data_IF_803292233360
#
_entry.id   IF_803292233360
#
_cell.length_a   1.000
_cell.length_b   1.000
_cell.length_c   1.000
_cell.angle_alpha   90.00
_cell.angle_beta   90.00
_cell.angle_gamma   90.00
#
_symmetry.space_group_name_H-M   'P 1'
#
loop_
_entity.id
_entity.type
_entity.pdbx_description
1 polymer ?
#
# COMPACT_ATOMS: atom_id res chain seq x y z
N UNK A 1 -13.01 -17.68 -18.24
CA UNK A 1 -12.91 -16.32 -18.10
C UNK A 1 -11.10 -16.22 -17.89
N UNK A 2 -11.16 -14.98 -18.91
CA UNK A 2 -9.55 -14.85 -18.79
C UNK A 2 -8.96 -14.19 -17.70
N UNK A 3 -7.97 -14.45 -16.91
CA UNK A 3 -7.31 -13.56 -15.56
C UNK A 3 -7.23 -12.17 -16.20
N UNK A 4 -7.50 -11.28 -14.84
CA UNK A 4 -7.42 -10.00 -15.25
C UNK A 4 -6.07 -9.46 -15.25
N UNK A 5 -5.44 -8.96 -16.66
CA UNK A 5 -4.28 -8.46 -16.77
C UNK A 5 -3.73 -7.20 -15.58
N UNK A 6 -2.85 -7.73 -15.12
CA UNK A 6 -2.58 -6.84 -13.63
C UNK A 6 -1.55 -5.78 -14.26
N UNK A 7 -1.92 -4.78 -12.89
CA UNK A 7 -0.62 -3.28 -13.65
C UNK A 7 0.45 -3.85 -13.59
N UNK A 8 1.47 -3.26 -14.35
CA UNK A 8 2.53 -3.57 -14.66
C UNK A 8 3.82 -2.97 -13.29
N UNK A 9 4.12 -4.02 -13.06
CA UNK A 9 4.95 -4.01 -11.56
C UNK A 9 6.14 -4.22 -12.04
N UNK A 10 7.33 -3.33 -11.14
CA UNK A 10 9.00 -3.83 -10.78
C UNK A 10 9.37 -3.64 -9.52
N UNK A 11 9.84 -4.65 -9.07
CA UNK A 11 10.42 -4.73 -8.05
C UNK A 11 11.97 -4.67 -7.90
N UNK A 12 12.68 -3.34 -7.64
CA UNK A 12 14.35 -3.26 -8.06
C UNK A 12 14.88 -3.58 -6.23
N UNK A 13 15.89 -4.07 -6.15
CA UNK A 13 16.56 -4.20 -4.87
C UNK A 13 18.16 -4.42 -4.98
N UNK A 14 18.61 -4.20 -3.52
CA UNK A 14 20.09 -4.17 -3.73
C UNK A 14 20.60 -5.64 -2.80
N UNK A 15 19.24 -6.11 -2.24
CA UNK A 15 19.61 -7.21 -1.08
C UNK A 15 20.70 -8.76 -2.42
N UNK A 16 20.61 -8.58 -3.39
CA UNK A 16 21.42 -9.63 -4.22
C UNK A 16 22.63 -8.99 -4.90
N UNK A 17 23.10 -7.78 -4.79
CA UNK A 17 24.25 -7.05 -5.22
C UNK A 17 25.26 -6.83 -3.99
N UNK A 18 26.42 -7.21 -4.49
CA UNK A 18 27.69 -7.42 -3.90
C UNK A 18 27.70 -5.47 -2.27
N UNK A 19 28.13 -5.50 -1.67
CA UNK A 19 27.81 -4.29 -0.53
C UNK A 19 28.48 -2.85 -1.32
N UNK A 20 29.58 -3.38 -2.11
CA UNK A 20 30.39 -2.36 -2.86
C UNK A 20 30.12 -1.72 -4.00
N UNK A 21 29.21 -3.06 -4.56
CA UNK A 21 28.54 -2.42 -5.96
C UNK A 21 27.12 -1.82 -5.48
N UNK A 22 26.34 -1.82 -4.29
CA UNK A 22 24.79 -1.66 -4.31
C UNK A 22 24.62 -0.86 -4.42
N UNK A 23 25.43 0.52 -4.04
CA UNK A 23 25.07 2.13 -4.57
C UNK A 23 24.80 2.43 -5.94
N UNK A 24 25.99 1.73 -6.39
CA UNK A 24 26.32 1.85 -8.24
C UNK A 24 25.29 1.26 -9.16
N UNK A 25 24.55 0.04 -8.51
CA UNK A 25 23.58 -0.62 -8.88
C UNK A 25 22.51 0.29 -8.78
N UNK A 26 21.98 1.12 -7.42
CA UNK A 26 20.97 1.83 -6.88
C UNK A 26 20.74 3.24 -8.15
N UNK A 27 22.04 3.55 -8.36
CA UNK A 27 22.47 4.71 -9.75
C UNK A 27 21.88 4.55 -10.80
N UNK A 28 22.37 3.53 -11.40
CA UNK A 28 22.24 2.98 -12.36
C UNK A 28 20.86 2.89 -13.20
N UNK A 29 19.99 1.94 -12.17
CA UNK A 29 18.72 1.13 -12.57
C UNK A 29 17.90 2.36 -11.78
N UNK A 30 17.46 2.61 -10.55
CA UNK A 30 16.41 2.98 -9.80
C UNK A 30 16.36 4.89 -9.53
N UNK A 31 17.44 5.47 -9.59
CA UNK A 31 17.76 6.65 -9.74
C UNK A 31 18.01 7.18 -10.69
N UNK A 32 18.52 6.96 -12.16
CA UNK A 32 19.07 7.20 -13.56
C UNK A 32 17.67 7.80 -13.96
N UNK A 33 16.56 7.64 -14.04
CA UNK A 33 15.19 8.33 -14.27
C UNK A 33 14.85 9.71 -13.54
N UNK A 34 15.80 9.58 -12.55
CA UNK A 34 15.33 10.82 -11.82
C UNK A 34 15.97 12.05 -11.42
N UNK A 35 17.43 11.87 -12.38
CA UNK A 35 18.50 12.74 -11.90
C UNK A 35 19.85 12.17 -11.56
N UNK A 36 20.21 13.66 -11.51
CA UNK A 36 22.21 13.31 -10.62
C UNK A 36 22.10 13.42 -9.45
N UNK A 37 23.08 12.44 -9.10
CA UNK A 37 23.23 11.76 -7.53
C UNK A 37 24.01 13.37 -6.90
N UNK A 38 23.47 13.85 -5.70
CA UNK A 38 24.14 14.72 -4.91
C UNK A 38 25.47 14.21 -4.41
N UNK A 39 26.48 15.09 -3.98
CA UNK A 39 27.71 15.08 -3.56
C UNK A 39 28.03 13.99 -2.32
N UNK A 40 26.40 13.79 -1.63
CA UNK A 40 26.53 12.98 0.01
C UNK A 40 26.38 11.18 -0.54
N UNK A 41 27.66 10.57 -0.72
CA UNK A 41 27.61 8.93 -1.08
C UNK A 41 27.39 8.60 0.36
N UNK A 42 26.64 7.86 0.39
CA UNK A 42 26.82 6.70 1.51
C UNK A 42 28.16 5.84 1.73
N UNK A 43 28.95 5.92 2.77
CA UNK A 43 30.21 5.69 2.79
C UNK A 43 30.09 4.20 3.06
N UNK A 44 28.88 3.70 3.72
CA UNK A 44 29.04 2.33 4.51
C UNK A 44 27.80 1.92 3.59
N UNK A 45 27.71 -0.07 4.01
CA UNK A 45 26.66 -0.58 3.17
C UNK A 45 25.53 0.18 3.08
N UNK A 46 25.22 0.49 1.57
CA UNK A 46 24.41 0.94 0.81
C UNK A 46 23.37 -0.22 1.14
N UNK A 47 21.48 0.23 1.48
CA UNK A 47 20.74 -1.02 0.43
C UNK A 47 19.40 -0.18 0.66
N UNK A 48 18.62 -0.68 -0.32
CA UNK A 48 17.53 -0.05 -1.01
C UNK A 48 16.83 -1.38 -1.27
N UNK A 49 15.20 -0.73 -1.66
CA UNK A 49 13.95 -1.56 -1.87
C UNK A 49 13.16 -0.79 -2.74
N UNK A 50 12.86 -0.78 -3.60
CA UNK A 50 11.88 0.11 -4.61
C UNK A 50 10.94 -1.01 -4.84
N UNK A 51 9.34 -0.60 -5.04
CA UNK A 51 8.65 -1.41 -5.77
C UNK A 51 8.24 -0.14 -6.47
N UNK A 52 8.10 -0.08 -8.02
CA UNK A 52 7.36 0.38 -9.05
C UNK A 52 6.01 0.24 -9.57
N UNK A 53 5.14 0.72 -9.45
CA UNK A 53 3.95 0.54 -10.65
C UNK A 53 3.58 1.56 -11.26
N UNK A 54 3.27 0.78 -12.78
CA UNK A 54 2.98 2.37 -13.61
C UNK A 54 1.64 1.60 -14.77
N UNK A 55 1.01 2.79 -15.14
CA UNK A 55 0.17 3.17 -15.92
C UNK A 55 0.79 3.99 -17.27
N UNK A 56 0.20 4.42 -17.88
CA UNK A 56 0.14 5.45 -18.91
C UNK A 56 -0.08 6.99 -18.35
N UNK A 57 -1.50 6.88 -17.50
CA UNK A 57 -1.64 7.84 -16.81
C UNK A 57 -1.23 8.18 -15.17
N UNK A 58 -0.26 7.86 -15.02
CA UNK A 58 0.55 7.89 -13.34
C UNK A 58 1.28 6.31 -13.21
N UNK A 59 1.86 6.93 -12.35
CA UNK A 59 3.11 5.70 -11.71
C UNK A 59 3.06 6.27 -10.39
N UNK A 60 3.30 4.51 -9.26
CA UNK A 60 3.41 4.60 -7.80
C UNK A 60 4.54 4.50 -7.71
N UNK A 61 5.28 4.79 -6.70
CA UNK A 61 6.66 3.78 -6.38
C UNK A 61 6.62 3.54 -4.80
N UNK A 62 7.02 2.84 -3.96
CA UNK A 62 7.36 2.85 -2.12
C UNK A 62 8.69 2.31 -2.49
N UNK A 63 9.60 2.93 -1.49
CA UNK A 63 10.83 3.27 -1.83
C UNK A 63 10.94 3.04 -0.60
N UNK A 64 12.05 2.04 0.49
CA UNK A 64 12.77 2.15 1.33
C UNK A 64 14.45 2.23 0.72
N UNK A 65 15.20 3.32 1.18
CA UNK A 65 16.35 3.20 1.05
C UNK A 65 17.68 3.65 2.54
N UNK A 66 18.48 3.78 2.62
CA UNK A 66 19.74 4.34 2.61
C UNK A 66 19.93 5.61 2.31
N UNK A 67 20.48 6.56 2.93
CA UNK A 67 20.47 7.87 2.67
C UNK A 67 20.65 8.44 1.54
N UNK A 68 20.43 8.89 1.07
CA UNK A 68 20.28 9.13 -0.36
C UNK A 68 19.86 10.67 -1.02
N UNK A 69 20.72 11.49 -1.47
CA UNK A 69 20.77 13.40 -2.34
C UNK A 69 20.20 12.85 -3.75
N UNK A 70 19.20 13.45 -4.40
CA UNK A 70 19.35 13.43 -5.94
C UNK A 70 18.58 15.29 -6.44
N UNK A 71 19.32 15.60 -7.46
CA UNK A 71 19.21 16.67 -7.91
C UNK A 71 18.66 16.32 -9.27
N UNK A 72 17.19 16.92 -9.17
CA UNK A 72 16.94 17.05 -11.06
C UNK A 72 17.30 18.06 -11.48
N UNK A 73 18.33 18.21 -12.23
CA UNK A 73 18.79 19.86 -12.76
C UNK A 73 18.03 20.05 -14.06
N UNK A 74 17.95 21.36 -14.60
CA UNK A 74 17.03 22.11 -16.04
C UNK A 74 17.72 20.64 -17.48
N UNK A 75 18.63 20.25 -17.17
CA UNK A 75 19.61 18.94 -18.49
C UNK A 75 18.25 17.69 -18.12
N UNK A 76 17.39 17.73 -17.10
CA UNK A 76 16.86 16.44 -17.03
C UNK A 76 14.72 16.63 -17.16
N UNK A 77 15.02 18.29 -17.54
CA UNK A 77 14.04 18.09 -17.88
C UNK A 77 13.33 18.15 -19.08
N UNK A 78 12.31 17.27 -19.65
CA UNK A 78 11.84 17.18 -20.61
C UNK A 78 11.10 17.85 -21.07
N UNK A 79 10.85 18.50 -22.17
CA UNK A 79 10.18 19.66 -22.74
C UNK A 79 9.10 19.04 -23.64
N UNK A 80 9.21 17.87 -24.01
CA UNK A 80 8.11 16.89 -24.53
C UNK A 80 7.49 16.27 -24.04
N UNK A 81 7.89 16.18 -22.95
CA UNK A 81 7.29 15.03 -21.90
C UNK A 81 5.82 15.86 -20.91
N UNK A 82 4.88 15.03 -20.65
CA UNK A 82 4.07 15.79 -20.04
C UNK A 82 4.80 16.34 -18.43
N UNK A 83 3.92 17.40 -18.12
CA UNK A 83 4.60 17.79 -16.95
C UNK A 83 4.19 17.04 -15.75
N UNK A 84 4.98 16.10 -14.92
CA UNK A 84 4.45 15.39 -14.06
C UNK A 84 4.24 16.12 -12.19
N UNK A 85 3.12 15.94 -11.84
CA UNK A 85 3.67 16.57 -10.32
C UNK A 85 3.42 15.34 -9.53
N UNK A 86 4.83 14.93 -8.66
CA UNK A 86 5.02 13.70 -8.01
C UNK A 86 4.17 14.36 -6.28
N UNK A 87 3.11 13.57 -5.77
CA UNK A 87 2.63 13.59 -4.38
C UNK A 87 3.91 12.44 -3.80
N UNK A 88 4.61 13.07 -2.57
CA UNK A 88 5.61 12.51 -1.33
C UNK A 88 4.88 12.04 -0.62
N UNK A 89 4.63 11.33 0.02
CA UNK A 89 4.69 10.45 1.54
C UNK A 89 5.58 10.23 2.14
N UNK A 90 6.36 10.72 3.20
CA UNK A 90 7.42 10.30 3.92
C UNK A 90 6.50 9.18 5.30
N UNK A 91 7.14 8.25 5.57
CA UNK A 91 6.70 7.01 6.37
C UNK A 91 7.47 6.74 7.13
N UNK A 92 8.65 6.99 7.05
CA UNK A 92 9.59 6.61 8.06
C UNK A 92 11.42 7.49 7.77
N UNK A 93 12.16 7.86 8.56
CA UNK A 93 13.18 8.54 8.60
C UNK A 93 12.93 9.86 8.29
N UNK A 94 13.98 10.99 7.78
CA UNK A 94 13.82 12.34 7.72
C UNK A 94 14.56 12.31 6.33
N UNK A 95 13.67 13.22 5.44
CA UNK A 95 14.04 13.31 4.02
C UNK A 95 14.13 15.21 4.43
N UNK A 96 14.09 15.68 2.83
CA UNK A 96 13.66 17.58 2.71
C UNK A 96 13.98 17.06 1.09
N UNK A 97 13.33 18.33 0.19
CA UNK A 97 13.43 18.78 -0.96
C UNK A 97 13.49 20.55 -0.83
N UNK A 98 13.78 20.94 -1.94
CA UNK A 98 13.86 22.19 -2.43
C UNK A 98 13.31 22.53 -3.79
N UNK A 99 12.70 23.32 -3.90
CA UNK A 99 12.08 23.48 -5.59
C UNK A 99 11.77 24.85 -5.51
N UNK A 100 11.82 25.88 -6.08
CA UNK A 100 11.23 27.30 -6.24
C UNK A 100 11.96 28.11 -5.20
N UNK A 101 12.68 27.99 -4.74
CA UNK A 101 13.39 28.59 -3.70
C UNK A 101 12.58 28.40 -2.28
N UNK A 102 12.05 27.32 -2.45
CA UNK A 102 11.05 26.23 -1.41
C UNK A 102 11.73 25.38 -0.80
N UNK A 103 12.17 25.24 0.56
CA UNK A 103 12.97 24.05 1.06
C UNK A 103 12.08 23.41 2.05
N UNK A 104 11.82 22.42 2.51
CA UNK A 104 10.92 21.79 3.79
C UNK A 104 11.82 20.40 4.30
N UNK A 105 11.74 19.80 5.42
CA UNK A 105 12.15 18.95 6.00
C UNK A 105 10.55 18.41 5.91
N UNK A 106 11.16 16.79 6.00
CA UNK A 106 10.03 15.89 5.66
C UNK A 106 9.95 14.90 6.38
N UNK A 107 8.91 14.92 7.74
CA UNK A 107 8.83 14.09 8.97
C UNK A 107 7.88 12.91 8.36
N UNK A 108 8.09 11.80 8.81
CA UNK A 108 7.17 10.48 8.64
C UNK A 108 5.68 11.30 9.06
N UNK A 109 4.50 11.05 7.71
CA UNK A 109 3.53 11.66 7.57
C UNK A 109 3.52 12.77 6.93
N UNK A 110 4.57 13.51 7.13
CA UNK A 110 4.33 14.40 5.60
C UNK A 110 3.88 14.09 4.45
N UNK A 111 3.56 15.00 3.60
CA UNK A 111 2.76 14.93 2.30
C UNK A 111 3.69 16.17 1.37
N UNK A 112 4.44 15.89 0.28
CA UNK A 112 5.30 16.77 -0.22
C UNK A 112 4.80 16.79 -1.59
N UNK A 113 5.15 18.23 -2.35
CA UNK A 113 4.99 18.02 -3.67
C UNK A 113 5.92 18.56 -4.24
N UNK A 114 6.39 17.98 -5.75
CA UNK A 114 7.43 18.27 -6.71
C UNK A 114 7.09 18.28 -8.03
N UNK A 115 7.37 19.49 -8.79
CA UNK A 115 7.05 19.27 -10.05
C UNK A 115 8.37 18.70 -11.32
N UNK A 116 7.66 17.92 -11.95
CA UNK A 116 9.22 17.60 -12.46
C UNK A 116 9.41 18.62 -14.17
N UNK A 117 8.72 19.39 -14.02
CA UNK A 117 8.84 20.40 -15.27
C UNK A 117 10.10 21.89 -14.64
N UNK A 118 10.29 21.32 -13.73
CA UNK A 118 11.69 22.27 -12.80
C UNK A 118 12.24 22.12 -12.18
N UNK A 119 13.65 22.57 -12.33
CA UNK A 119 14.69 21.72 -10.92
C UNK A 119 14.32 21.77 -9.79
N UNK A 120 14.91 20.51 -9.20
CA UNK A 120 14.86 20.33 -7.62
C UNK A 120 15.74 19.66 -7.27
N UNK A 121 16.08 19.40 -5.70
CA UNK A 121 16.83 19.03 -5.00
C UNK A 121 16.14 18.04 -4.23
N UNK A 122 16.21 16.93 -3.52
CA UNK A 122 15.62 16.09 -2.72
C UNK A 122 16.45 14.98 -2.16
N UNK A 123 16.42 14.67 -1.07
CA UNK A 123 17.51 13.76 -0.48
C UNK A 123 17.01 13.22 1.22
N UNK A 124 17.39 12.38 1.63
CA UNK A 124 17.52 11.74 2.92
C UNK A 124 18.77 11.75 3.88
N UNK A 125 18.34 12.70 5.09
CA UNK A 125 19.06 12.52 6.66
C UNK A 125 19.38 11.32 7.21
N UNK A 126 18.66 10.23 7.13
CA UNK A 126 18.78 8.96 7.65
C UNK A 126 18.11 7.57 6.89
N UNK A 127 18.32 6.48 7.02
CA UNK A 127 17.39 5.51 6.73
C UNK A 127 15.84 5.95 6.18
N UNK A 128 15.74 6.20 5.01
CA UNK A 128 14.35 6.88 4.64
C UNK A 128 13.19 5.36 4.23
N UNK A 129 11.78 5.85 4.24
CA UNK A 129 10.54 5.27 3.86
C UNK A 129 9.73 6.08 3.36
N UNK A 130 9.33 6.10 1.87
CA UNK A 130 8.40 6.94 1.31
C UNK A 130 7.66 5.99 0.10
N UNK A 131 6.42 6.55 0.02
CA UNK A 131 5.19 6.41 -0.81
C UNK A 131 5.57 7.85 -1.85
N UNK A 132 5.91 7.46 -3.47
CA UNK A 132 5.50 8.64 -4.29
C UNK A 132 4.55 8.50 -5.04
N UNK A 133 3.73 9.75 -5.47
CA UNK A 133 2.58 9.02 -6.45
C UNK A 133 2.73 9.94 -7.66
N UNK A 134 3.39 9.74 -8.69
CA UNK A 134 3.74 11.29 -9.89
C UNK A 134 2.21 10.68 -10.93
N UNK A 135 1.45 11.85 -11.02
CA UNK A 135 0.43 12.20 -11.71
C UNK A 135 0.49 13.29 -12.87
N UNK A 136 -0.15 13.23 -13.86
CA UNK A 136 -0.58 14.37 -15.12
C UNK A 136 -0.48 15.79 -14.22
N UNK A 137 0.63 17.09 -14.58
CA UNK A 137 -0.27 18.14 -14.11
C UNK A 137 -1.65 18.30 -14.05
N UNK A 138 -2.36 18.44 -15.75
CA UNK A 138 -3.82 18.10 -15.74
C UNK A 138 -4.34 17.74 -14.38
N UNK A 139 -3.77 16.44 -14.58
CA UNK A 139 -4.86 15.23 -13.78
C UNK A 139 -4.80 15.87 -12.35
N UNK A 140 -3.71 16.55 -11.55
CA UNK A 140 -3.74 16.83 -10.23
C UNK A 140 -4.08 18.64 -10.41
N UNK A 141 -4.17 19.29 -11.55
CA UNK A 141 -4.93 20.56 -10.99
C UNK A 141 -6.49 20.42 -11.54
N UNK A 142 -6.89 19.00 -11.77
CA UNK A 142 -8.48 18.78 -11.97
C UNK A 142 -8.97 18.50 -10.50
N UNK A 143 -8.08 17.94 -9.68
CA UNK A 143 -8.32 17.43 -8.05
C UNK A 143 -8.17 17.98 -6.94
N UNK A 144 -6.31 18.83 -7.13
CA UNK A 144 -6.22 19.29 -5.88
C UNK A 144 -6.05 21.01 -6.35
N UNK A 145 -5.55 21.36 -7.36
CA UNK A 145 -5.39 22.86 -7.64
C UNK A 145 -4.06 22.88 -8.65
N UNK A 146 -3.71 24.52 -8.69
CA UNK A 146 -2.43 24.84 -8.91
C UNK A 146 -0.97 24.54 -8.82
N UNK A 147 -0.82 23.47 -9.98
CA UNK A 147 0.07 22.97 -9.24
C UNK A 147 1.84 23.60 -9.35
N UNK A 148 1.76 24.46 -9.66
CA UNK A 148 2.71 25.92 -9.35
C UNK A 148 2.79 26.33 -7.88
N UNK A 149 1.96 26.35 -7.45
CA UNK A 149 1.25 26.90 -6.11
C UNK A 149 1.56 25.69 -4.66
N UNK A 150 1.78 24.42 -5.58
CA UNK A 150 2.14 23.47 -4.24
C UNK A 150 3.82 23.19 -4.25
N UNK A 151 4.34 23.86 -6.04
CA UNK A 151 5.62 22.88 -6.43
C UNK A 151 6.68 23.74 -4.82
N UNK A 152 7.51 22.89 -4.37
CA UNK A 152 8.26 22.61 -3.32
C UNK A 152 7.99 22.96 -1.50
N UNK A 153 6.51 22.78 -1.64
CA UNK A 153 5.91 22.90 -0.21
C UNK A 153 5.65 21.37 0.12
N UNK A 154 5.16 21.77 1.54
CA UNK A 154 5.16 20.08 2.16
C UNK A 154 3.48 20.29 3.08
N UNK A 155 3.02 19.70 3.48
CA UNK A 155 1.54 19.63 4.31
C UNK A 155 2.33 19.01 5.51
N UNK A 156 1.49 19.35 6.74
CA UNK A 156 1.99 18.50 8.06
C UNK A 156 0.76 17.51 8.06
N UNK A 157 1.12 16.42 8.73
CA UNK A 157 0.02 15.97 9.21
C UNK A 157 -0.40 16.30 9.95
N UNK A 158 -2.07 17.00 9.58
CA UNK A 158 -3.42 17.44 10.30
C UNK A 158 -4.38 16.29 10.48
N UNK A 159 -5.03 16.21 11.58
CA UNK A 159 -6.37 14.92 11.40
C UNK A 159 -6.94 14.53 9.89
N UNK A 160 -7.26 15.68 9.55
CA UNK A 160 -7.68 14.99 8.58
C UNK A 160 -6.60 14.28 7.29
N UNK A 161 -5.35 14.52 7.44
CA UNK A 161 -4.46 13.95 6.01
C UNK A 161 -4.50 12.25 6.72
N UNK A 162 -5.00 12.11 7.81
CA UNK A 162 -5.02 10.69 8.27
C UNK A 162 -5.46 9.84 7.01
N UNK A 163 -6.56 10.48 6.98
CA UNK A 163 -7.40 9.75 5.67
C UNK A 163 -6.64 9.62 4.59
N UNK A 164 -6.26 10.61 3.74
CA UNK A 164 -5.27 10.81 2.87
C UNK A 164 -3.70 9.33 3.11
N UNK A 165 -3.54 9.45 4.24
CA UNK A 165 -2.18 8.82 4.11
C UNK A 165 -2.56 7.36 4.37
N UNK A 166 -3.47 6.85 4.52
CA UNK A 166 -4.08 5.62 5.13
C UNK A 166 -4.69 5.48 3.88
N UNK A 167 -5.30 6.33 2.95
CA UNK A 167 -5.73 5.44 1.75
C UNK A 167 -4.52 5.12 1.23
N UNK A 168 -3.29 5.91 0.26
CA UNK A 168 -2.35 5.90 0.20
C UNK A 168 -1.39 4.91 0.25
N UNK A 169 -1.13 4.76 1.61
CA UNK A 169 -0.80 3.72 1.89
C UNK A 169 -1.61 2.37 1.90
N UNK A 170 -2.52 2.28 1.91
CA UNK A 170 -3.55 0.98 1.40
C UNK A 170 -3.40 0.23 0.20
N UNK A 171 -3.39 1.84 -0.50
CA UNK A 171 -3.19 1.37 -2.57
C UNK A 171 -1.59 1.00 -2.90
N UNK A 172 -0.87 1.80 -2.13
CA UNK A 172 0.87 1.26 -2.10
C UNK A 172 1.00 -0.70 -1.95
N UNK A 173 0.08 -0.59 -0.84
CA UNK A 173 0.45 -2.24 -0.72
C UNK A 173 -0.36 -3.23 -1.37
N UNK A 174 -1.28 -2.52 -2.40
CA UNK A 174 -1.96 -3.91 -3.12
C UNK A 174 -2.42 -3.60 -4.36
N UNK A 175 -1.81 -2.38 -4.63
CA UNK A 175 -1.74 -1.69 -6.21
C UNK A 175 -1.59 -2.56 -7.26
N UNK A 176 -0.37 -3.65 -7.20
CA UNK A 176 0.40 -4.77 -7.58
C UNK A 176 -0.57 -5.61 -8.21
N UNK A 177 -1.37 -5.91 -7.34
CA UNK A 177 -2.11 -6.71 -7.67
C UNK A 177 -3.82 -6.77 -7.88
N UNK A 178 -3.89 -5.12 -8.45
CA UNK A 178 -4.90 -4.62 -8.91
C UNK A 178 -4.96 -5.08 -10.78
N UNK A 179 -6.40 -4.97 -11.28
CA UNK A 179 -6.28 -4.54 -12.88
C UNK A 179 -5.88 -3.20 -12.88
N UNK A 180 -5.83 -3.07 -14.23
CA UNK A 180 -5.45 -1.25 -14.64
C UNK A 180 -6.91 -0.43 -14.17
N UNK A 181 -7.97 -0.95 -13.96
CA UNK A 181 -9.27 -0.14 -14.34
C UNK A 181 -9.33 -0.02 -12.51
N UNK A 182 -9.03 -1.12 -11.96
CA UNK A 182 -9.64 -1.15 -10.12
C UNK A 182 -8.13 -0.27 -9.94
N UNK A 183 -6.67 -0.47 -10.37
CA UNK A 183 -5.68 0.64 -10.26
C UNK A 183 -6.24 1.95 -10.34
N UNK A 184 -6.52 2.40 -11.36
CA UNK A 184 -6.99 3.59 -11.98
C UNK A 184 -8.02 4.44 -10.83
N UNK A 185 -9.13 3.76 -10.83
CA UNK A 185 -10.00 4.29 -9.72
C UNK A 185 -9.76 4.11 -7.83
N UNK A 186 -8.49 3.23 -7.75
CA UNK A 186 -8.10 3.98 -6.36
C UNK A 186 -6.82 4.89 -6.38
N UNK A 187 -5.99 5.32 -7.64
CA UNK A 187 -5.62 6.16 -7.51
C UNK A 187 -6.41 7.86 -7.48
N UNK A 188 -7.37 7.93 -8.56
CA UNK A 188 -8.57 8.82 -8.73
C UNK A 188 -9.35 8.79 -6.96
N UNK A 189 -9.79 7.98 -6.10
CA UNK A 189 -9.69 8.42 -4.93
C UNK A 189 -8.74 8.67 -3.96
N UNK A 190 -7.34 8.44 -3.87
CA UNK A 190 -6.42 9.02 -3.33
C UNK A 190 -6.38 10.45 -3.38
N UNK A 191 -6.30 10.94 -5.14
CA UNK A 191 -6.24 12.85 -5.36
C UNK A 191 -7.38 13.23 -5.02
N UNK A 192 -8.75 12.66 -5.24
CA UNK A 192 -10.08 13.28 -4.70
C UNK A 192 -10.03 13.50 -3.41
N UNK A 193 -9.11 12.71 -2.31
CA UNK A 193 -9.14 12.84 -0.74
C UNK A 193 -7.70 13.91 -0.37
N UNK A 194 -6.78 13.87 -1.26
CA UNK A 194 -5.86 14.89 -1.27
C UNK A 194 -6.36 16.09 -1.54
N UNK A 195 -7.36 16.31 -2.77
CA UNK A 195 -8.01 17.89 -2.88
C UNK A 195 -8.93 17.97 -2.14
N UNK A 196 -9.76 17.57 -1.03
CA UNK A 196 -10.01 17.71 0.08
C UNK A 196 -9.77 18.02 1.41
N UNK A 197 -7.62 17.66 1.76
CA UNK A 197 -7.19 18.09 2.67
C UNK A 197 -6.89 19.24 1.99
N UNK A 198 -6.64 19.44 0.92
CA UNK A 198 -6.16 20.81 0.35
C UNK A 198 -7.01 21.97 0.50
N UNK A 199 -8.58 22.08 0.29
CA UNK A 199 -9.53 22.48 0.33
C UNK A 199 -9.80 22.85 1.78
N UNK A 200 -9.76 21.78 2.89
CA UNK A 200 -10.03 21.74 4.27
C UNK A 200 -8.95 22.74 4.79
N UNK A 201 -7.66 22.97 4.24
CA UNK A 201 -6.57 23.72 5.06
C UNK A 201 -6.91 25.20 4.20
N UNK A 202 -7.36 25.31 3.03
CA UNK A 202 -7.54 26.42 2.87
C UNK A 202 -9.06 27.31 3.45
N UNK A 203 -9.61 26.62 4.01
CA UNK A 203 -11.24 27.35 4.68
C UNK A 203 -10.98 26.48 5.75
N UNK A 204 -10.57 27.09 6.68
CA UNK A 204 -10.73 27.41 7.90
C UNK A 204 -11.81 27.59 8.65
N UNK A 205 -13.01 27.24 8.37
CA UNK A 205 -14.43 27.43 9.17
C UNK A 205 -15.56 26.54 8.73
N UNK A 206 -15.34 25.69 10.04
CA UNK A 206 -15.91 24.54 10.23
C UNK A 206 -15.57 23.01 9.94
N UNK A 207 -15.78 21.78 11.23
CA UNK A 207 -14.80 20.79 10.98
C UNK A 207 -15.87 20.12 9.93
N UNK A 208 -15.14 19.73 8.62
CA UNK A 208 -16.13 19.11 7.47
C UNK A 208 -16.55 17.51 8.67
N UNK A 209 -17.48 17.54 8.07
CA UNK A 209 -18.22 15.69 8.35
C UNK A 209 -16.68 15.15 7.67
N UNK A 210 -16.69 14.46 7.90
CA UNK A 210 -15.36 13.21 7.46
C UNK A 210 -17.03 12.21 6.39
N UNK A 211 -16.80 12.48 5.60
CA UNK A 211 -17.68 11.59 4.57
C UNK A 211 -17.67 10.26 4.86
N UNK A 212 -18.80 9.86 4.88
CA UNK A 212 -18.57 8.45 5.61
C UNK A 212 -17.56 7.15 4.50
N UNK A 213 -17.77 7.68 2.92
CA UNK A 213 -16.56 6.70 2.38
C UNK A 213 -15.34 6.63 3.12
N UNK A 214 -15.19 8.07 3.36
CA UNK A 214 -13.55 8.26 3.93
C UNK A 214 -13.63 7.42 5.72
N UNK A 215 -14.63 7.61 6.10
CA UNK A 215 -14.43 6.90 7.60
C UNK A 215 -14.65 5.17 6.93
N UNK A 216 -15.27 4.62 6.35
CA UNK A 216 -15.43 3.40 5.89
C UNK A 216 -13.93 2.83 5.10
N UNK A 217 -13.07 3.48 4.35
CA UNK A 217 -12.07 3.78 4.13
C UNK A 217 -11.10 3.36 5.16
N UNK A 218 -10.83 4.32 6.17
CA UNK A 218 -9.79 4.26 7.22
C UNK A 218 -10.19 3.28 8.34
N UNK A 219 -11.64 2.87 8.28
CA UNK A 219 -11.68 1.63 9.32
C UNK A 219 -11.24 0.53 8.66
N UNK A 220 -11.37 0.40 7.04
CA UNK A 220 -11.23 -0.89 6.85
C UNK A 220 -9.53 -1.10 6.56
N UNK A 221 -8.88 -0.22 6.14
CA UNK A 221 -7.32 -0.05 6.41
C UNK A 221 -6.96 -0.66 7.92
N UNK A 222 -7.11 -0.20 8.90
CA UNK A 222 -6.96 -0.69 10.52
C UNK A 222 -7.62 -1.79 10.64
N UNK A 223 -8.43 -2.41 9.80
CA UNK A 223 -8.81 -3.22 10.15
C UNK A 223 -7.96 -4.66 9.63
N UNK A 224 -7.51 -4.18 8.01
CA UNK A 224 -6.77 -4.85 7.39
C UNK A 224 -4.99 -5.30 7.71
N UNK A 225 -4.66 -4.14 8.52
CA UNK A 225 -3.86 -4.40 9.75
C UNK A 225 -3.97 -5.33 11.02
N UNK A 226 -4.62 -5.07 11.54
CA UNK A 226 -4.77 -5.88 12.94
C UNK A 226 -5.53 -6.80 12.99
N UNK A 227 -6.49 -7.50 11.76
CA UNK A 227 -7.03 -8.53 11.51
C UNK A 227 -6.92 -9.76 11.96
N UNK A 228 -5.54 -10.01 12.68
CA UNK A 228 -4.83 -11.04 13.11
C UNK A 228 -5.19 -10.90 14.65
N UNK A 229 -5.31 -9.95 14.89
CA UNK A 229 -5.44 -9.82 16.15
C UNK A 229 -6.83 -10.27 16.73
N UNK A 230 -6.98 -11.47 17.50
CA UNK A 230 -8.06 -11.98 18.23
C UNK A 230 -9.45 -10.62 18.64
N UNK A 231 -8.34 -9.95 19.80
CA UNK A 231 -9.29 -9.34 20.47
C UNK A 231 -9.58 -7.83 19.10
N UNK A 232 -9.39 -7.65 18.47
CA UNK A 232 -9.68 -6.38 17.57
C UNK A 232 -11.12 -6.45 17.48
N UNK A 233 -11.49 -5.35 18.21
CA UNK A 233 -13.09 -4.96 18.42
C UNK A 233 -13.53 -3.41 17.82
N UNK A 234 -14.69 -2.87 17.40
CA UNK A 234 -15.14 -1.82 16.97
C UNK A 234 -14.84 -0.29 17.96
N UNK A 235 -14.30 -0.68 19.41
CA UNK A 235 -14.06 0.30 19.81
C UNK A 235 -13.07 0.76 19.62
N UNK A 236 -11.81 -0.52 19.19
CA UNK A 236 -10.63 0.09 18.59
C UNK A 236 -9.93 0.59 17.54
N UNK A 237 -10.72 0.30 16.71
CA UNK A 237 -10.74 1.33 15.11
C UNK A 237 -11.23 2.59 15.97
N UNK A 238 -12.22 2.82 16.47
CA UNK A 238 -13.30 4.25 16.76
C UNK A 238 -11.61 5.22 18.04
N UNK A 239 -11.48 3.96 18.76
CA UNK A 239 -10.17 5.28 19.90
C UNK A 239 -9.07 4.95 18.63
N UNK A 240 -8.44 4.66 17.62
CA UNK A 240 -7.34 4.56 16.61
C UNK A 240 -7.58 5.85 15.63
N UNK A 241 -8.49 5.83 15.29
CA UNK A 241 -9.31 6.48 14.30
C UNK A 241 -9.49 8.01 14.77
N UNK A 242 -10.02 8.22 16.29
CA UNK A 242 -10.12 9.19 16.57
C UNK A 242 -12.18 10.00 15.96
N UNK A 243 -12.67 8.85 15.80
CA UNK A 243 -14.06 8.78 15.00
C UNK A 243 -15.11 8.47 16.38
N UNK A 244 -16.27 9.33 16.44
CA UNK A 244 -17.35 9.04 17.30
C UNK A 244 -17.99 7.46 17.69
N UNK A 245 -18.54 7.03 17.75
CA UNK A 245 -19.28 5.46 17.92
C UNK A 245 -20.63 5.92 16.40
N UNK A 246 -21.10 7.09 16.81
CA UNK A 246 -21.93 7.12 15.44
C UNK A 246 -21.41 7.38 14.42
N UNK A 247 -20.49 8.08 14.12
CA UNK A 247 -20.03 7.95 13.35
C UNK A 247 -19.84 6.79 12.16
N UNK A 248 -18.58 5.93 13.15
CA UNK A 248 -18.66 4.82 12.78
C UNK A 248 -19.38 3.52 12.63
N UNK A 249 -20.28 3.48 13.17
CA UNK A 249 -22.00 2.60 13.23
C UNK A 249 -22.45 3.21 11.50
N UNK A 250 -22.41 4.46 11.61
CA UNK A 250 -23.33 5.16 10.75
C UNK A 250 -22.81 5.05 9.27
N UNK A 251 -21.72 5.00 9.08
CA UNK A 251 -20.62 4.97 8.23
C UNK A 251 -20.52 3.43 7.49
N UNK A 252 -20.82 2.27 8.27
CA UNK A 252 -20.92 0.94 8.16
C UNK A 252 -22.24 0.15 8.01
N UNK A 253 -23.34 1.06 8.35
CA UNK A 253 -24.68 0.31 8.38
C UNK A 253 -25.43 -0.27 7.07
N UNK A 254 -25.02 0.60 6.26
CA UNK A 254 -25.18 -0.39 4.52
C UNK A 254 -24.64 -1.45 4.69
N UNK A 255 -23.56 -1.96 4.78
CA UNK A 255 -22.60 -3.22 4.65
C UNK A 255 -22.76 -4.02 6.11
N UNK A 256 -23.75 -4.13 6.56
CA UNK A 256 -23.87 -4.95 7.58
C UNK A 256 -23.08 -4.98 9.12
N UNK A 257 -22.74 -3.52 9.43
CA UNK A 257 -21.98 -2.88 10.01
C UNK A 257 -20.56 -3.14 10.57
N UNK A 258 -19.80 -2.77 11.39
CA UNK A 258 -18.37 -2.37 11.47
C UNK A 258 -17.77 -3.86 12.16
N UNK A 259 -18.45 -4.81 12.51
CA UNK A 259 -18.25 -6.13 13.18
C UNK A 259 -18.00 -7.30 12.37
N UNK A 260 -19.04 -7.09 11.14
CA UNK A 260 -19.37 -7.58 10.01
C UNK A 260 -18.20 -7.39 9.29
N UNK A 261 -17.69 -6.23 9.18
CA UNK A 261 -16.73 -5.99 8.22
C UNK A 261 -15.37 -6.58 8.56
N UNK A 262 -14.71 -7.01 10.13
CA UNK A 262 -13.74 -7.09 11.37
C UNK A 262 -13.77 -8.78 10.40
N UNK A 263 -15.23 -9.35 10.77
CA UNK A 263 -15.09 -11.02 10.15
C UNK A 263 -14.76 -10.99 8.80
N UNK A 264 -15.25 -9.85 7.99
CA UNK A 264 -15.31 -10.82 6.60
C UNK A 264 -13.81 -10.70 6.01
N UNK A 265 -12.61 -9.41 6.28
CA UNK A 265 -11.42 -9.14 6.20
C UNK A 265 -10.69 -10.72 6.59
N UNK A 266 -11.04 -10.91 8.05
CA UNK A 266 -10.51 -12.31 8.36
C UNK A 266 -10.65 -13.40 7.80
N UNK A 267 -12.08 -13.24 6.89
CA UNK A 267 -12.67 -14.56 6.18
C UNK A 267 -12.01 -14.45 4.56
N UNK A 268 -11.72 -13.82 3.91
CA UNK A 268 -10.77 -13.42 2.85
C UNK A 268 -9.84 -13.41 3.51
N UNK A 269 -8.58 -12.97 4.35
CA UNK A 269 -7.57 -13.50 4.63
C UNK A 269 -7.21 -15.30 4.78
N UNK A 270 -8.23 -15.94 5.41
CA UNK A 270 -8.51 -17.23 5.22
C UNK A 270 -8.67 -17.90 4.04
N UNK A 271 -9.27 -17.02 3.17
CA UNK A 271 -9.25 -17.67 1.90
C UNK A 271 -7.93 -17.93 1.01
N UNK A 272 -7.53 -17.02 0.90
CA UNK A 272 -6.23 -16.58 0.68
C UNK A 272 -4.94 -17.43 1.44
N UNK A 273 -4.91 -17.78 2.21
CA UNK A 273 -4.20 -18.51 3.32
C UNK A 273 -4.44 -20.14 2.68
N UNK A 274 -5.50 -20.50 2.50
CA UNK A 274 -6.16 -21.90 2.48
C UNK A 274 -5.29 -21.74 0.84
N UNK A 275 -6.28 -21.13 -0.03
CA UNK A 275 -5.53 -21.36 -1.88
C UNK A 275 -4.03 -21.56 -1.94
N UNK A 276 -3.50 -20.58 -1.04
CA UNK A 276 -1.98 -20.59 -0.78
C UNK A 276 -1.04 -21.52 -0.64
N UNK A 277 -2.11 -22.30 0.32
CA UNK A 277 -1.83 -23.52 1.10
C UNK A 277 -1.12 -25.00 0.12
N UNK A 278 -0.45 -25.47 -0.53
CA UNK A 278 0.22 -26.11 -1.71
C UNK A 278 0.50 -27.41 -1.29
N UNK A 279 0.51 -27.36 -0.10
CA UNK A 279 1.19 -28.78 0.59
C UNK A 279 0.56 -29.65 1.46
N UNK A 280 -1.27 -29.23 1.78
CA UNK A 280 -2.46 -29.64 2.44
C UNK A 280 -2.06 -30.16 3.76
N UNK A 281 -0.67 -29.81 4.25
CA UNK A 281 -0.25 -29.79 5.44
C UNK A 281 -0.84 -28.65 6.64
N UNK A 282 -1.51 -27.95 6.18
CA UNK A 282 -1.55 -27.08 7.33
C UNK A 282 -3.16 -27.12 7.92
N UNK A 283 -3.32 -27.37 8.97
CA UNK A 283 -4.43 -27.46 9.40
C UNK A 283 -5.37 -26.13 9.36
N UNK A 284 -6.60 -26.62 8.91
CA UNK A 284 -7.56 -25.76 9.22
C UNK A 284 -7.78 -24.61 10.66
N UNK A 285 -7.66 -25.28 11.59
CA UNK A 285 -7.74 -24.25 13.06
C UNK A 285 -6.61 -23.54 12.73
N UNK A 286 -5.82 -24.11 12.78
CA UNK A 286 -4.40 -23.33 12.79
C UNK A 286 -4.32 -21.48 11.34
N UNK A 287 -4.96 -22.02 10.32
CA UNK A 287 -5.21 -20.78 9.60
C UNK A 287 -6.34 -19.64 10.41
N UNK A 288 -7.46 -20.22 10.55
CA UNK A 288 -8.80 -19.93 11.86
C UNK A 288 -7.91 -19.01 12.86
N UNK A 289 -6.86 -19.61 13.85
CA UNK A 289 -6.41 -18.54 14.74
C UNK A 289 -5.92 -17.61 14.27
N UNK A 290 -4.49 -17.57 13.01
CA UNK A 290 -3.68 -16.85 12.53
C UNK A 290 -4.82 -15.80 11.55
N UNK A 291 -5.69 -16.00 11.72
CA UNK A 291 -6.73 -14.94 11.05
C UNK A 291 -7.21 -14.52 11.94
N UNK A 292 -7.22 -14.78 13.41
CA UNK A 292 -7.69 -13.69 14.34
C UNK A 292 -8.83 -14.03 14.84
N UNK A 293 -9.86 -15.79 14.73
CA UNK A 293 -10.65 -16.75 15.26
C UNK A 293 -10.76 -16.65 16.27
N UNK A 294 -10.91 -16.77 17.23
CA UNK A 294 -10.95 -17.51 18.73
C UNK A 294 -11.74 -19.18 18.92
N UNK A 295 -12.21 -18.96 18.02
CA UNK A 295 -13.05 -20.18 17.63
C UNK A 295 -12.97 -20.86 16.24
N UNK A 296 -13.13 -22.57 16.02
CA UNK A 296 -12.84 -23.03 15.27
C UNK A 296 -14.66 -23.14 14.20
N UNK A 297 -15.37 -23.46 15.38
CA UNK A 297 -16.89 -23.62 14.50
C UNK A 297 -17.55 -22.40 14.16
N UNK A 298 -17.47 -21.01 14.88
CA UNK A 298 -17.30 -19.65 14.09
C UNK A 298 -16.70 -19.41 13.05
N UNK A 299 -15.39 -19.83 12.89
CA UNK A 299 -14.91 -19.42 11.57
C UNK A 299 -15.75 -20.39 10.47
N UNK A 300 -15.99 -21.70 11.15
CA UNK A 300 -16.49 -22.64 9.76
C UNK A 300 -17.61 -22.07 9.19
N UNK A 301 -18.20 -21.64 10.01
CA UNK A 301 -19.93 -21.22 10.03
C UNK A 301 -19.98 -20.09 9.35
N UNK A 302 -18.99 -18.78 9.37
CA UNK A 302 -18.74 -17.81 8.80
C UNK A 302 -18.35 -17.28 7.36
N UNK A 303 -17.17 -18.92 7.34
CA UNK A 303 -16.67 -19.31 5.77
C UNK A 303 -17.47 -19.75 5.10
N UNK A 304 -18.28 -21.00 5.25
CA UNK A 304 -19.39 -21.68 4.42
C UNK A 304 -20.60 -20.48 4.46
N UNK A 305 -20.87 -19.39 5.37
CA UNK A 305 -22.17 -18.62 4.74
C UNK A 305 -21.35 -17.28 3.94
N UNK A 306 -20.07 -16.78 3.65
CA UNK A 306 -19.54 -16.23 2.79
C UNK A 306 -19.11 -16.87 1.84
N UNK A 307 -18.83 -17.83 1.74
CA UNK A 307 -18.05 -18.33 0.42
C UNK A 307 -18.89 -19.64 -0.55
N UNK A 308 -20.56 -20.28 0.64
CA UNK A 308 -20.99 -21.09 -0.03
C UNK A 308 -20.37 -22.21 -0.12
N UNK A 309 -19.08 -22.74 0.34
CA UNK A 309 -17.89 -23.92 0.42
C UNK A 309 -17.46 -24.04 1.85
N UNK A 310 -17.00 -25.31 2.29
CA UNK A 310 -16.18 -25.47 3.56
C UNK A 310 -14.93 -25.27 3.24
N UNK A 311 -14.48 -24.75 4.58
CA UNK A 311 -12.91 -24.49 4.25
C UNK A 311 -11.89 -25.64 3.76
N UNK A 312 -12.18 -26.41 4.08
CA UNK A 312 -11.71 -27.97 3.48
C UNK A 312 -11.62 -28.26 2.14
N UNK A 313 -13.29 -27.57 1.49
CA UNK A 313 -13.08 -27.87 -0.24
C UNK A 313 -12.14 -27.26 -0.96
N UNK A 314 -11.64 -25.67 -0.36
CA UNK A 314 -10.75 -25.39 -0.86
C UNK A 314 -8.75 -25.81 -1.09
N UNK A 315 -8.17 -26.92 0.03
CA UNK A 315 -7.41 -27.17 -0.51
C UNK A 315 -7.24 -28.11 -2.15
N UNK A 316 -6.22 -28.07 -2.62
CA UNK A 316 -5.86 -29.25 -3.37
C UNK A 316 -5.92 -30.42 -2.97
N UNK A 317 -6.84 -31.27 -3.73
CA UNK A 317 -7.07 -32.59 -3.79
C UNK A 317 -5.95 -33.29 -3.10
N UNK A 318 -5.13 -34.02 -2.18
CA UNK A 318 -4.52 -35.25 -2.22
C UNK A 318 -4.24 -36.18 -2.91
N UNK A 319 -2.83 -36.57 -3.64
CA UNK A 319 -3.02 -37.59 -4.22
C UNK A 319 -3.24 -38.85 -3.65
N UNK A 320 -4.10 -39.45 -3.60
CA UNK A 320 -4.34 -40.62 -2.91
C UNK A 320 -3.42 -41.41 -3.54
N UNK A 321 -2.60 -41.94 -1.69
CA UNK A 321 -1.81 -42.82 -1.62
C UNK A 321 -2.62 -44.01 -2.14
N UNK A 322 -3.13 -44.66 -3.15
CA UNK A 322 -2.88 -45.96 -3.48
C UNK A 322 -2.83 -47.19 -2.93
N UNK A 323 -3.27 -47.38 -1.61
CA UNK A 323 -3.09 -48.47 -0.71
C UNK A 323 -2.96 -49.82 -1.76
N UNK A 324 -1.90 -49.79 -2.46
CA UNK A 324 -1.81 -51.12 -2.55
C UNK A 324 -1.34 -52.06 -1.25
N UNK A 325 -2.25 -52.70 -0.64
CA UNK A 325 -2.60 -53.59 0.22
C UNK A 325 -1.94 -54.99 -0.46
N UNK A 326 -0.16 -55.18 0.35
CA UNK A 326 0.41 -56.30 0.23
C UNK A 326 -0.43 -57.87 -0.22
N UNK A 327 -0.82 -58.45 -1.08
CA UNK A 327 -1.16 -59.83 -1.73
C UNK A 327 -0.41 -60.75 -0.42
N UNK A 328 -0.58 -61.74 0.46
CA UNK A 328 -0.38 -62.50 0.95
C UNK A 328 -0.42 -63.92 -0.03
N UNK A 329 1.18 -64.32 -0.20
CA UNK A 329 1.12 -65.48 -0.15
C UNK A 329 0.52 -67.13 -0.12
N UNK A 330 -0.17 -67.40 -1.04
CA UNK A 330 -0.69 -68.61 -0.42
C UNK A 330 0.22 -69.72 -0.04
N UNK A 331 -0.39 -70.31 1.05
CA UNK A 331 0.52 -71.27 1.63
C UNK A 331 0.59 -72.82 0.42
N UNK A 332 1.35 -73.48 0.80
CA UNK A 332 1.60 -74.66 -0.50
C UNK A 332 0.79 -75.37 0.00
N UNK A 333 -0.30 -75.96 -0.72
CA UNK A 333 -1.03 -77.17 -0.59
C UNK A 333 0.02 -78.93 -0.42
N UNK A 334 -0.68 -79.33 0.38
CA UNK A 334 0.05 -81.11 0.77
C UNK A 334 0.90 -81.97 -1.36
#
# INVERSE_FOLDING_TARGET
>A
MLSPVLVPSLVETTNHVEPKQAFEFWRCTALAAFGDIGRRHPRERFAAKRLTVASAGWSLTHTVSSPVELEFRSRHVDRNARAMVVIGLGLDGIGYHEQHGRGAQLNPGDISFLSRNRPFVAGTQSAYGEIRLAVPREVFEAWVGDADAFAGRSLNPHPAGVAFRTRLCTVAASIAWMSEGEAQTAIEGVLHLLGHLVDGTARRTKPAEVSQAAVVSLARAHIARRMHDPDLAPQDIQRALGLSRTSLYRAFAETGGIATAIRDARLDLARRRLEAARDGKVRIASIAYACGFTDVPTFNRGFRKRFGLAPGDLRPAQPQANRVSPRQPDPPRP
#
